data_IF_932874269666
#
_entry.id   IF_932874269666
#
_cell.length_a   1.000
_cell.length_b   1.000
_cell.length_c   1.000
_cell.angle_alpha   90.00
_cell.angle_beta   90.00
_cell.angle_gamma   90.00
#
_symmetry.space_group_name_H-M   'P 1'
#
loop_
_entity.id
_entity.type
_entity.pdbx_description
1 polymer ?
#
# COMPACT_ATOMS: atom_id res chain seq x y z
N UNK A 1 31.59 -24.52 -2.70
CA UNK A 1 31.14 -23.09 -2.15
C UNK A 1 30.29 -23.20 -1.22
N UNK A 2 30.91 -22.66 -0.23
CA UNK A 2 30.96 -22.26 1.34
C UNK A 2 29.86 -21.47 2.13
N UNK A 3 29.13 -21.68 2.84
CA UNK A 3 28.44 -20.55 3.00
C UNK A 3 29.13 -19.15 3.55
N UNK A 4 30.28 -19.49 4.30
CA UNK A 4 30.99 -18.17 4.22
C UNK A 4 31.73 -17.24 2.91
N UNK A 5 31.93 -18.03 1.61
CA UNK A 5 32.11 -17.79 0.23
C UNK A 5 30.88 -16.86 -0.44
N UNK A 6 29.80 -17.54 -0.10
CA UNK A 6 28.17 -16.95 -0.81
C UNK A 6 28.58 -15.46 0.13
N UNK A 7 28.26 -15.45 1.43
CA UNK A 7 27.92 -14.16 2.22
C UNK A 7 29.06 -12.86 1.45
N UNK A 8 30.24 -13.83 1.82
CA UNK A 8 31.44 -12.49 1.24
C UNK A 8 30.91 -11.62 -0.11
N UNK A 9 30.78 -13.05 -1.18
CA UNK A 9 30.49 -12.62 -2.64
C UNK A 9 29.20 -11.52 -2.51
N UNK A 10 28.01 -12.05 -1.72
CA UNK A 10 27.32 -10.84 -1.42
C UNK A 10 27.28 -9.51 -0.62
N UNK A 11 27.75 -9.37 0.24
CA UNK A 11 28.68 -8.29 0.63
C UNK A 11 29.15 -7.48 -0.27
N UNK A 12 30.42 -7.91 -1.00
CA UNK A 12 31.08 -7.56 -1.83
C UNK A 12 30.03 -7.00 -3.26
N UNK A 13 29.00 -7.33 -3.38
CA UNK A 13 28.23 -6.68 -4.16
C UNK A 13 26.88 -5.67 -3.65
N UNK A 14 26.82 -5.97 -2.05
CA UNK A 14 26.12 -4.95 -2.10
C UNK A 14 27.13 -4.03 -1.53
N UNK A 15 28.21 -3.46 -0.99
CA UNK A 15 29.01 -2.42 -1.17
C UNK A 15 29.43 -2.21 -2.52
N UNK A 16 29.68 -2.74 -3.46
CA UNK A 16 30.04 -2.10 -4.69
C UNK A 16 29.06 -1.39 -5.46
N UNK A 17 27.58 -1.93 -4.99
CA UNK A 17 26.41 -1.40 -5.82
C UNK A 17 25.58 -0.49 -4.68
N UNK A 18 26.05 -0.10 -3.41
CA UNK A 18 25.80 0.64 -2.52
C UNK A 18 24.12 0.34 -2.12
N UNK A 19 23.28 -1.06 -2.17
CA UNK A 19 22.53 -1.43 -2.22
C UNK A 19 21.48 -2.08 -1.52
N UNK A 20 22.31 -1.48 -0.15
CA UNK A 20 22.21 -2.45 1.24
C UNK A 20 20.38 -2.64 1.65
N UNK A 21 19.96 -3.89 2.40
CA UNK A 21 18.35 -4.01 2.12
C UNK A 21 17.71 -3.21 2.61
N UNK A 22 18.77 -2.51 4.07
CA UNK A 22 18.00 -1.61 4.66
C UNK A 22 17.21 -0.78 4.23
N UNK A 23 17.80 0.08 3.11
CA UNK A 23 17.31 0.58 1.93
C UNK A 23 16.21 0.94 1.53
N UNK A 24 15.64 -0.67 1.50
CA UNK A 24 14.40 -0.89 0.81
C UNK A 24 13.20 -1.34 2.06
N UNK A 25 14.05 -1.86 2.75
CA UNK A 25 12.91 -1.61 4.63
C UNK A 25 12.82 -0.15 4.81
N UNK A 26 13.41 0.74 4.59
CA UNK A 26 13.68 1.88 5.43
C UNK A 26 12.13 2.70 5.09
N UNK A 27 11.85 3.01 3.78
CA UNK A 27 10.59 3.29 3.08
C UNK A 27 9.52 2.48 3.66
N UNK A 28 9.04 1.79 4.08
CA UNK A 28 7.97 0.61 4.96
C UNK A 28 8.14 1.27 6.43
N UNK A 29 8.96 1.61 6.85
CA UNK A 29 9.45 2.08 8.00
C UNK A 29 8.78 3.47 8.39
N UNK A 30 9.20 4.37 7.14
CA UNK A 30 8.69 6.05 6.85
C UNK A 30 7.26 5.70 7.17
N UNK A 31 6.57 4.77 6.36
CA UNK A 31 5.21 4.61 5.89
C UNK A 31 4.28 4.34 6.88
N UNK A 32 4.70 3.43 8.27
CA UNK A 32 3.78 3.09 8.93
C UNK A 32 3.51 4.55 10.28
N UNK A 33 4.37 5.04 10.44
CA UNK A 33 3.93 6.41 11.38
C UNK A 33 3.23 7.34 10.83
N UNK A 34 3.40 7.80 9.79
CA UNK A 34 2.87 8.43 8.62
C UNK A 34 1.22 7.56 8.49
N UNK A 35 0.74 6.64 8.15
CA UNK A 35 -0.32 5.98 8.33
C UNK A 35 -0.64 6.52 9.42
N UNK A 36 -0.47 5.64 10.98
CA UNK A 36 -0.84 5.96 12.25
C UNK A 36 -1.35 7.41 12.12
N UNK A 37 -0.20 8.47 12.32
CA UNK A 37 -0.48 9.55 12.82
C UNK A 37 -1.87 10.21 11.37
N UNK A 38 -1.64 9.88 10.30
CA UNK A 38 -3.15 10.39 9.63
C UNK A 38 -3.98 9.63 10.64
N UNK A 39 -4.16 8.51 10.84
CA UNK A 39 -5.52 7.79 10.72
C UNK A 39 -5.89 8.15 12.20
N UNK A 40 -5.57 8.57 12.91
CA UNK A 40 -5.51 9.30 14.30
C UNK A 40 -6.10 10.12 14.37
N UNK A 41 -5.20 11.62 13.69
CA UNK A 41 -5.63 12.68 13.49
C UNK A 41 -7.10 12.89 12.92
N UNK A 42 -7.92 11.98 11.62
CA UNK A 42 -8.86 12.27 11.11
C UNK A 42 -9.98 11.36 12.18
N UNK A 43 -9.33 10.61 12.86
CA UNK A 43 -10.18 9.95 13.75
C UNK A 43 -10.54 10.93 14.89
N UNK A 44 -9.87 11.64 15.60
CA UNK A 44 -10.22 12.58 16.33
C UNK A 44 -10.84 13.76 15.86
N UNK A 45 -10.77 14.65 14.55
CA UNK A 45 -11.40 15.83 14.40
C UNK A 45 -12.98 14.99 13.84
N UNK A 46 -13.06 13.49 13.62
CA UNK A 46 -14.62 12.80 13.36
C UNK A 46 -14.85 13.15 14.85
N UNK A 47 -14.27 12.49 15.67
CA UNK A 47 -14.65 12.77 17.30
C UNK A 47 -15.47 14.18 17.78
N UNK A 48 -14.38 15.11 17.32
CA UNK A 48 -14.52 16.60 17.79
C UNK A 48 -15.94 17.04 16.66
N UNK A 49 -15.87 16.83 15.51
CA UNK A 49 -17.60 17.06 14.87
C UNK A 49 -18.67 16.54 15.55
N UNK A 50 -18.47 15.13 16.66
CA UNK A 50 -19.81 14.70 17.18
C UNK A 50 -19.71 15.44 18.46
N UNK A 51 -18.98 16.19 19.32
CA UNK A 51 -19.02 16.55 20.29
C UNK A 51 -19.83 18.13 20.50
N UNK A 52 -19.86 18.35 21.90
CA UNK A 52 -20.99 19.62 22.74
C UNK A 52 -19.82 21.00 22.63
N UNK A 53 -18.51 20.86 22.22
CA UNK A 53 -18.24 21.96 22.21
C UNK A 53 -18.12 22.86 20.91
N UNK A 54 -17.99 23.97 21.31
CA UNK A 54 -17.89 24.81 20.21
C UNK A 54 -16.78 24.57 19.02
N UNK A 55 -17.08 23.99 17.96
CA UNK A 55 -16.03 23.19 17.17
C UNK A 55 -15.77 24.16 15.86
N UNK A 56 -14.96 24.34 15.42
CA UNK A 56 -15.03 24.99 14.14
C UNK A 56 -15.92 24.92 12.99
N UNK A 57 -16.14 25.66 12.12
CA UNK A 57 -17.54 25.06 10.62
C UNK A 57 -16.47 24.29 10.36
N UNK A 58 -15.52 24.23 10.23
CA UNK A 58 -14.76 23.71 8.85
C UNK A 58 -14.73 21.58 9.22
N UNK A 59 -14.91 21.69 10.47
CA UNK A 59 -14.67 20.13 11.06
C UNK A 59 -16.19 19.91 11.63
N UNK A 60 -17.27 21.12 11.44
CA UNK A 60 -18.91 20.46 11.29
C UNK A 60 -19.13 20.35 9.80
N UNK A 61 -18.42 20.47 9.08
CA UNK A 61 -18.80 20.05 7.89
C UNK A 61 -18.32 18.80 7.43
N UNK A 62 -17.77 18.24 7.87
CA UNK A 62 -16.94 16.64 8.05
C UNK A 62 -18.90 16.23 7.73
N UNK A 63 -19.66 16.13 8.97
CA UNK A 63 -20.73 15.68 8.58
C UNK A 63 -21.81 15.70 7.32
N UNK A 64 -21.57 17.09 6.21
CA UNK A 64 -22.56 17.39 5.39
C UNK A 64 -21.15 17.58 4.12
N UNK A 65 -20.12 17.52 4.05
CA UNK A 65 -19.74 17.80 2.95
C UNK A 65 -18.61 16.40 2.47
N UNK A 66 -19.28 15.49 2.82
CA UNK A 66 -19.22 14.37 1.83
C UNK A 66 -18.68 14.17 0.51
N UNK A 67 -18.50 12.69 0.20
CA UNK A 67 -18.49 13.00 -1.30
C UNK A 67 -19.07 12.14 -2.04
N UNK A 68 -19.41 11.62 -3.15
CA UNK A 68 -20.58 10.88 -3.82
C UNK A 68 -21.39 10.21 -3.09
N UNK A 69 -21.65 8.99 -2.61
CA UNK A 69 -22.60 8.29 -2.03
C UNK A 69 -22.27 7.89 -0.23
N UNK A 70 -21.35 8.63 0.37
CA UNK A 70 -21.57 9.10 1.70
C UNK A 70 -21.23 10.63 1.84
N UNK A 71 -22.44 11.30 2.04
CA UNK A 71 -22.27 12.79 2.62
C UNK A 71 -21.74 13.33 4.05
N UNK A 72 -21.62 12.23 5.14
CA UNK A 72 -21.33 12.30 6.17
C UNK A 72 -20.27 11.53 6.26
N UNK A 73 -18.82 12.10 6.55
CA UNK A 73 -17.47 11.69 6.55
C UNK A 73 -17.35 10.91 7.89
N UNK A 74 -18.24 11.33 9.12
CA UNK A 74 -17.98 10.95 10.75
C UNK A 74 -18.76 9.47 10.83
N UNK A 75 -19.85 9.13 9.89
CA UNK A 75 -20.17 7.80 10.19
C UNK A 75 -19.53 7.06 9.11
N UNK A 76 -19.57 5.26 9.85
CA UNK A 76 -18.47 4.31 9.02
C UNK A 76 -19.55 4.05 7.72
N UNK A 77 -18.98 4.07 6.48
CA UNK A 77 -19.40 3.01 5.76
C UNK A 77 -19.15 1.66 5.74
N UNK A 78 -20.22 0.93 5.75
CA UNK A 78 -20.06 -0.83 6.19
C UNK A 78 -19.81 -1.47 4.64
N UNK A 79 -19.90 -1.41 3.66
CA UNK A 79 -19.96 -1.96 2.52
C UNK A 79 -18.64 -1.10 1.05
N UNK A 80 -19.31 -0.01 0.72
CA UNK A 80 -18.54 0.49 -0.48
C UNK A 80 -17.08 0.83 -0.49
N UNK A 81 -16.47 1.57 0.43
CA UNK A 81 -15.54 1.96 0.90
C UNK A 81 -14.53 0.41 1.31
N UNK A 82 -15.18 0.06 2.41
CA UNK A 82 -14.49 -1.30 2.47
C UNK A 82 -14.05 -2.18 1.23
N UNK A 83 -15.05 -2.81 0.27
CA UNK A 83 -14.99 -3.82 -0.60
C UNK A 83 -13.85 -3.04 -1.44
N UNK A 84 -14.07 -1.79 -1.85
CA UNK A 84 -13.05 -0.84 -2.75
C UNK A 84 -11.65 -1.57 -1.96
N UNK A 85 -11.81 -0.89 -0.89
CA UNK A 85 -9.85 -0.77 -0.08
C UNK A 85 -9.76 -2.49 -0.17
N UNK A 86 -10.47 -3.57 -0.05
CA UNK A 86 -10.13 -4.78 -0.08
C UNK A 86 -9.45 -4.83 -1.36
N UNK A 87 -10.39 -4.83 -2.62
CA UNK A 87 -10.27 -5.04 -3.89
C UNK A 87 -8.85 -4.21 -4.58
N UNK A 88 -8.25 -2.77 -4.03
CA UNK A 88 -7.59 -2.27 -4.03
C UNK A 88 -5.83 -2.91 -3.37
N UNK A 89 -5.87 -3.55 -2.32
CA UNK A 89 -5.05 -3.88 -1.46
C UNK A 89 -4.94 -5.30 -2.19
N UNK A 90 -5.77 -6.34 -2.24
CA UNK A 90 -5.61 -7.70 -3.07
C UNK A 90 -5.10 -6.83 -3.88
N UNK A 91 -5.64 -6.46 -5.16
CA UNK A 91 -5.00 -6.32 -6.64
C UNK A 91 -3.23 -5.94 -6.33
N UNK A 92 -2.69 -4.94 -5.20
CA UNK A 92 -1.40 -4.49 -5.48
C UNK A 92 -0.22 -6.36 -4.85
N UNK A 93 -1.18 -7.01 -3.45
CA UNK A 93 -0.28 -8.09 -3.64
C UNK A 93 -0.43 -9.21 -4.82
N UNK A 94 -1.33 -9.15 -5.63
CA UNK A 94 -1.47 -10.18 -6.29
C UNK A 94 -0.58 -9.74 -7.85
N UNK A 95 -0.57 -8.33 -8.21
CA UNK A 95 0.59 -8.11 -8.74
C UNK A 95 1.69 -7.99 -8.48
N UNK A 96 1.80 -7.89 -7.24
CA UNK A 96 3.17 -8.69 -6.48
C UNK A 96 3.56 -9.91 -6.39
N UNK A 97 2.64 -10.40 -6.24
CA UNK A 97 3.00 -12.51 -6.69
C UNK A 97 3.05 -12.58 -8.14
N UNK A 98 2.65 -12.24 -9.00
CA UNK A 98 2.67 -13.07 -10.38
C UNK A 98 4.43 -12.18 -10.76
N UNK A 99 4.65 -10.98 -10.32
CA UNK A 99 5.99 -10.32 -10.79
C UNK A 99 7.05 -11.37 -10.48
N UNK A 100 7.09 -11.76 -8.77
CA UNK A 100 7.75 -12.58 -8.37
C UNK A 100 7.70 -14.22 -8.80
N UNK A 101 7.30 -14.46 -9.28
CA UNK A 101 7.31 -15.83 -10.23
C UNK A 101 8.65 -16.56 -10.37
N UNK A 102 9.55 -17.12 -9.54
CA UNK A 102 10.29 -17.85 -9.70
C UNK A 102 10.96 -19.00 -8.21
N UNK A 103 9.96 -19.93 -8.00
CA UNK A 103 9.82 -20.79 -7.36
C UNK A 103 10.15 -20.11 -5.76
N UNK A 104 9.02 -19.57 -5.55
CA UNK A 104 8.48 -18.54 -4.27
C UNK A 104 9.39 -19.44 -3.15
N UNK A 105 10.17 -19.16 -2.26
CA UNK A 105 10.65 -19.85 -0.95
C UNK A 105 9.81 -19.90 -0.33
N UNK A 106 9.48 -20.40 0.85
CA UNK A 106 8.59 -21.03 2.09
C UNK A 106 8.39 -19.66 2.61
N UNK A 107 9.37 -18.34 2.62
CA UNK A 107 9.06 -17.30 3.32
C UNK A 107 8.24 -16.37 2.58
N UNK A 108 8.52 -16.27 1.44
CA UNK A 108 7.51 -15.28 0.20
C UNK A 108 6.29 -15.65 0.14
N UNK A 109 6.18 -16.91 0.40
CA UNK A 109 4.44 -17.46 0.53
C UNK A 109 4.01 -17.25 1.77
N UNK A 110 4.42 -17.35 2.49
CA UNK A 110 4.22 -17.31 3.90
C UNK A 110 3.84 -15.76 4.07
N UNK A 111 5.07 -14.82 3.75
CA UNK A 111 4.75 -13.62 3.38
C UNK A 111 3.59 -12.98 2.58
N UNK A 112 3.32 -13.32 1.65
CA UNK A 112 1.85 -13.01 0.69
C UNK A 112 0.66 -13.42 1.25
N UNK A 113 0.67 -14.67 2.11
CA UNK A 113 -0.31 -15.10 2.51
C UNK A 113 -0.86 -14.20 3.74
N UNK A 114 0.10 -14.01 4.77
CA UNK A 114 -0.29 -13.40 5.61
C UNK A 114 -0.60 -11.67 5.17
N UNK A 115 -0.26 -11.10 4.28
CA UNK A 115 -0.42 -10.29 3.63
C UNK A 115 -1.79 -10.11 3.39
N UNK A 116 -2.61 -11.64 2.50
CA UNK A 116 -4.01 -11.35 2.20
C UNK A 116 -4.60 -11.64 3.20
N UNK A 117 -4.80 -12.05 4.62
CA UNK A 117 -5.01 -12.28 5.70
C UNK A 117 -5.01 -10.87 6.56
N UNK A 118 -3.88 -10.06 6.50
CA UNK A 118 -3.99 -8.47 7.13
C UNK A 118 -4.85 -7.73 6.13
N UNK A 119 -5.09 -8.26 4.91
CA UNK A 119 -6.22 -7.23 4.12
C UNK A 119 -7.30 -7.10 4.32
N UNK A 120 -7.55 -8.59 4.49
CA UNK A 120 -8.89 -9.16 4.49
C UNK A 120 -9.51 -8.22 6.82
N UNK A 121 -8.48 -8.13 7.38
CA UNK A 121 -8.26 -7.10 8.94
C UNK A 121 -8.65 -5.92 8.67
N UNK A 122 -7.70 -5.42 7.66
CA UNK A 122 -8.03 -3.94 7.35
C UNK A 122 -9.55 -3.93 6.69
N UNK A 123 -9.92 -4.35 5.67
CA UNK A 123 -11.11 -4.66 5.36
C UNK A 123 -12.52 -4.31 6.47
N UNK A 124 -12.28 -5.48 7.05
CA UNK A 124 -13.43 -5.50 8.38
C UNK A 124 -13.22 -4.26 9.03
N UNK A 125 -11.76 -3.61 9.80
CA UNK A 125 -11.51 -2.44 10.54
C UNK A 125 -12.11 -1.78 9.92
N UNK A 126 -12.41 -1.54 8.27
CA UNK A 126 -12.66 0.08 7.95
C UNK A 126 -14.53 0.02 7.81
N UNK A 127 -14.96 -1.00 8.06
CA UNK A 127 -16.43 -0.64 8.42
C UNK A 127 -16.51 -0.61 9.59
N UNK A 128 -15.96 -0.51 10.42
CA UNK A 128 -16.31 0.22 12.13
C UNK A 128 -15.70 1.71 12.45
N UNK A 129 -14.90 1.59 11.25
CA UNK A 129 -14.18 3.51 11.72
C UNK A 129 -14.90 4.39 10.89
N UNK A 130 -14.52 5.79 11.28
CA UNK A 130 -15.38 6.63 10.24
C UNK A 130 -14.98 6.53 9.07
N UNK A 131 -15.86 7.21 8.17
CA UNK A 131 -15.36 7.17 6.50
C UNK A 131 -14.19 7.53 5.84
N UNK A 132 -13.99 8.92 6.84
CA UNK A 132 -12.67 9.48 6.41
C UNK A 132 -11.53 8.92 6.84
N UNK A 133 -11.54 8.10 7.34
CA UNK A 133 -10.51 7.29 8.10
C UNK A 133 -10.35 6.26 7.19
N UNK A 134 -11.41 5.68 6.92
CA UNK A 134 -11.81 4.09 5.87
C UNK A 134 -11.14 4.99 4.31
N UNK A 135 -11.76 5.92 4.11
CA UNK A 135 -11.18 7.09 2.97
C UNK A 135 -9.89 7.35 2.05
N UNK A 136 -9.24 7.77 3.44
CA UNK A 136 -7.67 8.16 3.64
C UNK A 136 -7.30 6.82 3.74
N UNK A 137 -7.47 5.79 3.85
CA UNK A 137 -6.59 4.33 3.71
C UNK A 137 -7.13 3.86 2.16
N UNK A 138 -8.01 4.00 1.48
CA UNK A 138 -8.45 3.68 0.16
C UNK A 138 -7.80 4.77 -0.53
N UNK A 139 -7.37 5.88 -0.23
CA UNK A 139 -7.16 6.58 -1.26
C UNK A 139 -5.39 6.76 -1.11
N UNK A 140 -4.93 5.94 -0.05
CA UNK A 140 -3.34 5.67 0.19
C UNK A 140 -2.98 4.76 -0.20
N UNK A 141 -3.75 3.41 -0.57
CA UNK A 141 -4.00 1.93 -1.02
C UNK A 141 -4.10 2.41 -2.67
N UNK A 142 -4.78 2.92 -3.11
CA UNK A 142 -4.79 3.59 -4.16
C UNK A 142 -3.43 4.43 -5.32
N UNK A 143 -2.98 5.37 -4.70
CA UNK A 143 -2.33 5.90 -4.84
C UNK A 143 -0.92 5.11 -5.07
N UNK A 144 -0.47 4.13 -3.82
CA UNK A 144 0.44 3.16 -3.91
C UNK A 144 0.33 2.26 -4.97
N UNK A 145 -1.25 1.60 -5.35
CA UNK A 145 -1.31 0.70 -6.60
C UNK A 145 -0.55 1.31 -8.01
N UNK A 146 -1.61 2.89 -8.10
CA UNK A 146 -1.04 3.15 -8.95
C UNK A 146 0.75 3.64 -9.32
N UNK A 147 1.17 3.86 -7.89
CA UNK A 147 2.71 4.17 -8.35
C UNK A 147 3.47 2.95 -8.85
N UNK A 148 2.62 1.80 -8.04
CA UNK A 148 3.81 0.76 -8.58
C UNK A 148 2.80 -0.19 -10.13
N UNK A 149 1.92 0.58 -10.65
CA UNK A 149 1.64 0.24 -12.03
C UNK A 149 2.30 1.17 -12.90
N UNK A 150 2.75 2.47 -12.70
CA UNK A 150 3.27 3.55 -13.15
C UNK A 150 4.87 3.12 -13.42
N UNK A 151 5.22 2.33 -12.25
CA UNK A 151 6.88 1.95 -12.16
C UNK A 151 6.70 0.66 -12.96
N UNK A 152 5.78 -0.15 -13.27
CA UNK A 152 6.08 -1.18 -14.19
C UNK A 152 6.56 -0.90 -15.51
N UNK A 153 5.65 0.64 -16.04
CA UNK A 153 5.75 0.77 -16.96
C UNK A 153 7.60 0.99 -17.80
N UNK A 154 8.22 0.79 -18.59
CA UNK A 154 9.32 1.02 -19.25
C UNK A 154 9.61 1.79 -19.66
N UNK A 155 9.48 3.08 -20.47
CA UNK A 155 8.68 4.43 -20.45
C UNK A 155 8.96 5.72 -19.38
N UNK A 156 7.93 5.40 -18.37
CA UNK A 156 7.91 6.03 -16.79
C UNK A 156 9.64 5.71 -15.85
N UNK A 157 9.88 4.45 -16.44
CA UNK A 157 11.48 4.03 -15.51
C UNK A 157 12.25 4.80 -16.34
N UNK A 158 12.38 5.14 -17.40
CA UNK A 158 13.43 5.97 -18.68
C UNK A 158 13.16 7.31 -17.98
N UNK A 159 12.18 7.66 -17.95
CA UNK A 159 12.03 9.24 -17.27
C UNK A 159 13.06 9.51 -16.29
N UNK A 160 12.49 8.37 -15.27
CA UNK A 160 12.55 8.51 -13.42
C UNK A 160 14.12 8.24 -13.26
N UNK A 161 14.87 7.84 -15.02
CA UNK A 161 16.41 7.55 -14.68
C UNK A 161 16.75 5.89 -13.74
N UNK A 162 15.70 5.62 -13.88
CA UNK A 162 15.71 3.85 -13.37
C UNK A 162 16.59 3.24 -14.61
N UNK A 163 17.13 2.40 -13.63
CA UNK A 163 18.84 1.34 -14.80
C UNK A 163 17.76 0.40 -15.26
N UNK A 164 18.11 -0.19 -16.20
CA UNK A 164 17.54 -1.76 -16.84
C UNK A 164 17.88 -2.37 -16.34
N UNK A 165 17.28 -3.35 -15.63
CA UNK A 165 17.48 -4.59 -15.08
C UNK A 165 17.13 -6.11 -15.83
N UNK A 166 18.10 -7.30 -16.12
CA UNK A 166 17.40 -8.21 -16.66
C UNK A 166 16.27 -9.50 -16.14
N UNK A 167 15.31 -8.61 -15.12
CA UNK A 167 13.90 -8.93 -14.52
C UNK A 167 12.97 -7.86 -15.08
N UNK A 168 13.05 -6.59 -16.38
CA UNK A 168 12.79 -5.98 -16.72
C UNK A 168 12.08 -6.63 -18.04
N UNK A 169 10.42 -6.41 -18.56
CA UNK A 169 9.93 -6.88 -19.45
C UNK A 169 9.67 -5.89 -20.23
N UNK A 170 9.43 -5.98 -21.50
CA UNK A 170 9.13 -4.44 -22.32
C UNK A 170 7.61 -4.58 -22.15
N UNK A 171 6.80 -5.83 -21.54
CA UNK A 171 5.48 -5.89 -22.20
C UNK A 171 4.78 -6.58 -20.45
N UNK A 172 5.21 -5.47 -19.70
CA UNK A 172 5.15 -5.73 -18.58
C UNK A 172 2.97 -6.38 -17.75
N UNK A 173 2.48 -5.73 -18.57
CA UNK A 173 1.01 -5.74 -18.33
C UNK A 173 0.54 -7.33 -18.79
N UNK A 174 1.04 -7.18 -20.30
CA UNK A 174 0.57 -8.34 -21.21
C UNK A 174 1.30 -9.73 -20.49
N UNK A 175 3.13 -9.70 -19.34
CA UNK A 175 3.14 -11.15 -18.88
C UNK A 175 2.57 -11.49 -17.77
N UNK A 176 1.52 -10.04 -17.25
CA UNK A 176 1.01 -10.61 -16.24
C UNK A 176 -0.20 -10.96 -16.74
N UNK A 177 -0.84 -10.73 -17.50
CA UNK A 177 -2.23 -11.37 -18.10
C UNK A 177 -2.22 -12.41 -18.64
N UNK A 178 -0.73 -13.35 -19.42
CA UNK A 178 -0.80 -14.14 -19.95
C UNK A 178 -0.32 -15.35 -18.45
N UNK A 179 -0.41 -14.87 -17.57
CA UNK A 179 -0.57 -15.80 -16.18
C UNK A 179 -1.32 -15.98 -15.44
N UNK A 180 -2.61 -15.01 -15.55
CA UNK A 180 -4.26 -15.59 -15.39
C UNK A 180 -4.32 -16.82 -16.09
#
# INVERSE_FOLDING_TARGET
MTFKELRDIHRGFVIRDNCHPFKTVLLGLLQIPVWIIFSVSLRNLTFMSQGINPVSESVAGLKTEGLLWFSDLTSPDRIIIPALLLFVNLAVTEIHALRNIGKGSLPQKILLNTSRVIIVVIAAAATINPSSVSFYWLCSSTFGLGQNMLLMIPKVRRILRIPSTAKESSTPFRDIAAKF
#
